data_IF_759457760151
#
_entry.id   IF_759457760151
#
_cell.length_a   1.000
_cell.length_b   1.000
_cell.length_c   1.000
_cell.angle_alpha   90.00
_cell.angle_beta   90.00
_cell.angle_gamma   90.00
#
_symmetry.space_group_name_H-M   'P 1'
#
loop_
_entity.id
_entity.type
_entity.pdbx_description
1 polymer ?
#
# COMPACT_ATOMS: atom_id res chain seq x y z
N UNK A 1 -6.69 2.07 27.90
CA UNK A 1 -5.75 1.48 27.45
C UNK A 1 -6.69 1.15 25.50
N UNK A 2 -5.64 1.46 23.98
CA UNK A 2 -6.34 1.39 23.06
C UNK A 2 -5.65 -0.05 22.80
N UNK A 3 -6.62 -0.81 22.15
CA UNK A 3 -6.32 -1.62 21.62
C UNK A 3 -5.71 -1.81 20.41
N UNK A 4 -4.72 -2.77 20.05
CA UNK A 4 -4.17 -2.87 18.47
C UNK A 4 -4.75 -3.34 17.43
N UNK A 5 -5.00 -2.84 16.63
CA UNK A 5 -5.91 -2.80 15.88
C UNK A 5 -5.29 -2.39 14.12
N UNK A 6 -6.16 -3.01 13.15
CA UNK A 6 -5.66 -3.12 11.55
C UNK A 6 -7.12 -2.31 11.19
N UNK A 7 -7.37 -2.41 9.95
CA UNK A 7 -8.52 -1.72 9.06
C UNK A 7 -8.76 -2.56 8.29
N UNK A 8 -9.76 -3.44 7.44
CA UNK A 8 -10.00 -3.96 6.35
C UNK A 8 -10.93 -4.88 6.31
N UNK A 9 -11.04 -6.00 5.48
CA UNK A 9 -10.48 -5.99 4.27
C UNK A 9 -10.74 -5.16 2.97
N UNK A 10 -11.66 -4.04 3.06
CA UNK A 10 -12.18 -3.61 2.04
C UNK A 10 -12.39 -2.08 2.15
N UNK A 11 -12.54 -1.23 3.58
CA UNK A 11 -12.54 0.12 3.71
C UNK A 11 -11.91 0.39 4.93
N UNK A 12 -11.30 1.55 5.12
CA UNK A 12 -10.76 2.18 6.27
C UNK A 12 -11.58 2.16 7.17
N UNK A 13 -13.06 2.35 7.41
CA UNK A 13 -13.39 2.49 8.52
C UNK A 13 -13.80 0.81 9.56
N UNK A 14 -13.58 0.02 8.68
CA UNK A 14 -13.72 -1.64 9.14
C UNK A 14 -12.48 -2.06 10.05
N UNK A 15 -12.68 -1.41 11.31
CA UNK A 15 -11.83 -1.91 12.48
C UNK A 15 -11.95 -3.44 13.02
N UNK A 16 -10.82 -3.98 13.18
CA UNK A 16 -10.72 -5.94 13.12
C UNK A 16 -9.55 -5.40 14.39
N UNK A 17 -9.62 -5.86 15.68
CA UNK A 17 -8.61 -6.05 16.89
C UNK A 17 -7.58 -7.02 16.14
N UNK A 18 -5.94 -6.86 16.34
CA UNK A 18 -5.09 -7.60 16.35
C UNK A 18 -4.80 -8.73 16.37
N UNK A 19 -5.85 -9.60 17.31
CA UNK A 19 -5.79 -10.13 18.30
C UNK A 19 -7.08 -11.69 17.37
N UNK A 20 -7.62 -10.31 16.89
CA UNK A 20 -8.79 -11.60 16.10
C UNK A 20 -8.99 -11.56 14.49
N UNK A 21 -7.21 -10.70 14.17
CA UNK A 21 -7.44 -11.13 12.86
C UNK A 21 -7.50 -12.09 12.24
N UNK A 22 -6.83 -13.38 12.61
CA UNK A 22 -6.61 -14.98 11.93
C UNK A 22 -8.17 -15.27 11.87
N UNK A 23 -8.99 -15.37 13.18
CA UNK A 23 -10.42 -15.75 12.93
C UNK A 23 -11.17 -14.60 12.03
N UNK A 24 -10.82 -13.56 12.04
CA UNK A 24 -11.67 -12.44 10.81
C UNK A 24 -11.42 -12.50 9.52
N UNK A 25 -10.02 -13.42 9.58
CA UNK A 25 -9.31 -13.85 8.02
C UNK A 25 -10.50 -15.02 7.67
N UNK A 26 -10.62 -15.88 8.04
CA UNK A 26 -11.43 -16.95 8.02
C UNK A 26 -12.63 -16.86 7.93
N UNK A 27 -13.30 -15.64 8.75
CA UNK A 27 -14.81 -15.68 8.46
C UNK A 27 -15.22 -15.02 7.55
N UNK A 28 -14.12 -14.01 6.89
CA UNK A 28 -14.75 -13.30 5.33
C UNK A 28 -13.94 -13.88 4.48
N UNK A 29 -13.11 -15.01 4.24
CA UNK A 29 -12.59 -15.26 3.31
C UNK A 29 -14.12 -16.36 2.26
N UNK A 30 -14.71 -17.16 3.72
CA UNK A 30 -15.84 -17.37 2.93
C UNK A 30 -17.37 -17.11 3.21
N UNK A 31 -17.37 -16.08 3.90
CA UNK A 31 -18.71 -15.05 4.01
C UNK A 31 -19.31 -14.82 2.45
N UNK A 32 -20.76 -14.61 2.42
CA UNK A 32 -21.04 -14.20 1.00
C UNK A 32 -20.25 -12.96 0.51
N UNK A 33 -20.04 -13.08 -0.85
CA UNK A 33 -19.75 -11.67 -1.58
C UNK A 33 -20.64 -10.47 -1.12
N UNK A 34 -19.78 -9.17 -0.30
CA UNK A 34 -20.37 -8.34 -0.09
C UNK A 34 -18.99 -7.03 1.05
N UNK A 35 -19.74 -7.11 1.79
CA UNK A 35 -19.07 -5.72 2.80
C UNK A 35 -17.97 -6.58 2.59
N UNK A 36 -17.52 -7.39 3.52
CA UNK A 36 -16.36 -7.83 4.44
C UNK A 36 -15.95 -9.26 3.34
N UNK A 37 -17.23 -9.69 2.61
CA UNK A 37 -16.78 -10.83 2.37
C UNK A 37 -16.17 -11.55 1.21
N UNK A 38 -15.63 -12.77 0.79
CA UNK A 38 -15.25 -12.87 -0.53
C UNK A 38 -15.71 -14.25 -1.04
N UNK A 39 -16.66 -14.83 -0.45
CA UNK A 39 -17.15 -15.49 -1.24
C UNK A 39 -16.45 -17.05 -1.92
N UNK A 40 -15.70 -17.29 -1.05
CA UNK A 40 -14.76 -18.78 -1.25
C UNK A 40 -15.55 -19.58 -1.06
N UNK A 41 -15.81 -21.01 -1.50
CA UNK A 41 -16.63 -22.34 -1.07
C UNK A 41 -15.53 -22.49 0.46
N UNK A 42 -16.23 -23.63 0.99
CA UNK A 42 -14.99 -23.49 2.01
C UNK A 42 -14.45 -24.90 1.85
N UNK A 43 -15.03 -25.66 1.07
CA UNK A 43 -14.11 -26.93 0.24
C UNK A 43 -12.85 -26.21 -0.85
N UNK A 44 -12.70 -24.87 -0.87
CA UNK A 44 -11.85 -24.52 -1.95
C UNK A 44 -11.21 -23.57 -1.05
N UNK A 45 -11.44 -23.27 0.48
CA UNK A 45 -11.11 -22.35 1.07
C UNK A 45 -9.14 -22.83 1.85
N UNK A 46 -9.14 -24.06 1.68
CA UNK A 46 -7.61 -24.31 1.32
C UNK A 46 -6.50 -24.42 0.81
N UNK A 47 -7.21 -24.44 -0.73
CA UNK A 47 -6.51 -24.10 -2.19
C UNK A 47 -5.17 -23.36 -2.27
N UNK A 48 -4.45 -23.43 -3.11
CA UNK A 48 -3.13 -23.29 -3.44
C UNK A 48 -2.42 -23.62 -4.78
N UNK A 49 -1.39 -22.65 -5.01
CA UNK A 49 -0.88 -23.17 -6.22
C UNK A 49 0.82 -23.13 -5.83
N UNK A 50 1.17 -24.08 -6.43
CA UNK A 50 2.78 -24.15 -6.49
C UNK A 50 3.25 -23.03 -7.35
N UNK A 51 4.08 -22.45 -7.20
CA UNK A 51 4.81 -21.22 -7.82
C UNK A 51 6.00 -21.77 -7.75
N UNK A 52 6.75 -21.59 -8.90
CA UNK A 52 8.67 -21.00 -9.26
C UNK A 52 8.81 -19.84 -9.37
N UNK A 53 9.33 -19.00 -8.24
CA UNK A 53 9.65 -17.90 -8.01
C UNK A 53 10.88 -17.85 -9.33
N UNK A 54 11.14 -16.01 -9.35
CA UNK A 54 12.23 -16.12 -10.47
C UNK A 54 13.87 -16.23 -9.71
N UNK A 55 13.61 -16.34 -8.96
CA UNK A 55 15.17 -16.47 -7.77
C UNK A 55 14.89 -18.40 -7.87
N UNK A 56 13.97 -19.05 -8.72
CA UNK A 56 14.25 -20.48 -8.36
C UNK A 56 13.73 -21.33 -7.73
N UNK A 57 13.40 -20.33 -6.46
CA UNK A 57 12.46 -21.07 -5.07
C UNK A 57 11.00 -21.69 -5.74
N UNK A 58 10.77 -22.54 -5.12
CA UNK A 58 9.73 -23.72 -5.16
C UNK A 58 8.47 -23.26 -3.76
N UNK A 59 7.71 -22.49 -3.67
CA UNK A 59 6.33 -22.30 -2.63
C UNK A 59 5.00 -22.45 -3.13
N UNK A 60 4.31 -22.76 -2.32
CA UNK A 60 2.71 -22.47 -2.47
C UNK A 60 2.14 -21.16 -2.22
N UNK A 61 1.37 -20.16 -3.36
CA UNK A 61 0.47 -19.52 -2.89
C UNK A 61 -0.63 -19.89 -2.65
N UNK A 62 -1.62 -19.03 -1.43
CA UNK A 62 -2.73 -19.82 -1.16
C UNK A 62 -3.83 -18.25 -0.83
N UNK A 63 -5.05 -18.80 -0.25
CA UNK A 63 -5.50 -17.62 0.07
C UNK A 63 -4.95 -16.77 1.35
N UNK A 64 -5.15 -15.27 0.95
CA UNK A 64 -4.54 -15.13 2.65
C UNK A 64 -3.43 -14.55 2.70
N UNK A 65 -2.46 -15.01 1.56
CA UNK A 65 -1.10 -14.80 1.39
C UNK A 65 -0.62 -13.07 1.15
N UNK A 66 0.17 -12.58 1.60
CA UNK A 66 0.46 -11.06 1.17
C UNK A 66 1.73 -10.67 0.14
N UNK A 67 1.11 -10.45 -0.79
CA UNK A 67 1.37 -10.60 -1.97
C UNK A 67 2.16 -8.92 -2.32
N UNK A 68 1.35 -7.76 -1.54
CA UNK A 68 2.17 -6.21 -1.86
C UNK A 68 1.74 -6.11 -0.19
N UNK A 69 2.91 -5.82 0.17
CA UNK A 69 3.57 -4.81 1.69
C UNK A 69 4.44 -3.74 1.60
N UNK A 70 3.81 -2.32 1.80
CA UNK A 70 3.92 -1.21 1.34
C UNK A 70 3.66 -0.16 3.26
N UNK A 71 5.42 0.42 3.07
CA UNK A 71 4.93 1.99 4.26
C UNK A 71 4.59 2.76 3.16
N UNK A 72 3.48 4.00 3.25
CA UNK A 72 3.54 4.40 2.18
C UNK A 72 3.29 5.91 2.90
N UNK A 73 3.59 7.09 2.70
CA UNK A 73 3.17 8.37 2.79
C UNK A 73 1.88 9.16 3.97
N UNK A 74 0.70 7.87 3.78
CA UNK A 74 -0.10 9.00 3.94
C UNK A 74 -0.44 8.88 5.90
N UNK A 75 -0.15 7.99 6.40
CA UNK A 75 -0.34 8.38 7.60
C UNK A 75 1.59 8.61 8.52
N UNK A 76 2.33 8.35 8.08
CA UNK A 76 3.50 8.43 8.65
C UNK A 76 4.59 9.68 8.63
N UNK A 77 4.02 10.41 7.90
CA UNK A 77 4.73 12.34 7.52
C UNK A 77 4.62 12.82 9.31
N UNK A 78 3.66 12.62 9.69
CA UNK A 78 3.53 13.43 11.20
C UNK A 78 4.41 12.70 12.48
N UNK A 79 4.35 11.28 11.87
CA UNK A 79 4.89 10.70 13.32
C UNK A 79 6.23 10.05 13.22
N UNK A 80 7.29 10.26 13.20
CA UNK A 80 8.82 9.51 12.91
C UNK A 80 9.07 8.72 14.19
N UNK A 81 8.30 8.06 15.46
CA UNK A 81 8.08 7.25 15.93
C UNK A 81 7.62 5.89 15.44
N UNK A 82 6.82 5.81 14.92
CA UNK A 82 6.52 4.62 14.10
C UNK A 82 7.02 4.22 13.02
N UNK A 83 8.02 5.31 12.07
CA UNK A 83 8.27 5.14 11.22
C UNK A 83 9.99 4.45 11.81
N UNK A 84 10.44 4.79 12.87
CA UNK A 84 11.68 4.39 13.14
C UNK A 84 11.50 2.95 13.65
N UNK A 85 10.35 2.86 14.83
CA UNK A 85 9.52 1.76 15.19
C UNK A 85 10.06 0.80 13.95
N UNK A 86 9.66 0.94 12.87
CA UNK A 86 9.91 -0.03 11.31
C UNK A 86 10.70 -0.48 10.76
N UNK A 87 12.16 0.67 11.49
CA UNK A 87 12.96 0.72 10.95
C UNK A 87 13.96 -0.53 11.83
N UNK A 88 13.68 -0.41 13.04
CA UNK A 88 14.29 -0.89 14.18
C UNK A 88 13.51 -2.34 14.13
N UNK A 89 12.43 -2.48 14.19
CA UNK A 89 11.51 -3.79 13.66
C UNK A 89 12.58 -4.63 12.86
N UNK A 90 12.66 -3.79 11.37
CA UNK A 90 13.84 -4.55 9.82
C UNK A 90 14.67 -4.87 10.71
N UNK A 91 15.77 -4.03 11.15
CA UNK A 91 17.01 -4.34 11.76
C UNK A 91 17.01 -5.84 12.91
N UNK A 92 15.92 -5.73 13.44
CA UNK A 92 15.82 -6.87 14.67
C UNK A 92 15.67 -8.31 14.07
N UNK A 93 14.69 -7.97 12.98
CA UNK A 93 14.41 -9.04 12.20
C UNK A 93 15.71 -9.81 10.98
N UNK A 94 16.44 -8.73 10.75
CA UNK A 94 17.35 -9.15 10.04
C UNK A 94 18.79 -9.88 10.65
N UNK A 95 18.95 -8.99 11.84
CA UNK A 95 19.96 -9.83 12.72
C UNK A 95 19.70 -10.99 13.32
N UNK A 96 18.36 -11.80 13.26
CA UNK A 96 17.63 -13.09 13.72
C UNK A 96 17.91 -13.97 12.49
N UNK A 97 18.37 -13.01 11.20
CA UNK A 97 18.04 -13.75 9.83
C UNK A 97 16.66 -14.52 9.48
N UNK A 98 15.50 -13.64 9.67
CA UNK A 98 14.53 -13.60 9.28
C UNK A 98 14.47 -12.47 7.67
N UNK A 99 13.57 -13.15 6.85
CA UNK A 99 13.63 -12.58 5.49
C UNK A 99 12.05 -12.39 4.64
N UNK A 100 11.59 -11.62 4.10
CA UNK A 100 10.04 -11.36 3.95
C UNK A 100 9.53 -12.60 2.85
N UNK A 101 8.54 -13.08 2.77
CA UNK A 101 7.74 -14.05 1.77
C UNK A 101 8.36 -13.91 0.89
N UNK A 102 8.88 -15.22 0.01
CA UNK A 102 8.87 -14.44 -1.59
C UNK A 102 7.94 -14.27 -2.35
N UNK A 103 6.45 -14.18 -2.12
CA UNK A 103 5.71 -13.95 -2.85
C UNK A 103 4.85 -12.39 -2.42
N UNK A 104 5.81 -11.89 -1.03
CA UNK A 104 5.73 -10.55 -1.07
C UNK A 104 6.65 -9.31 -1.92
N UNK A 105 6.18 -8.69 -2.05
CA UNK A 105 6.13 -7.71 -3.01
C UNK A 105 6.51 -6.09 -2.06
N UNK A 106 7.43 -5.78 -1.06
CA UNK A 106 7.77 -4.75 0.00
C UNK A 106 8.07 -3.01 -1.05
N UNK A 107 7.78 -2.34 -0.10
CA UNK A 107 8.16 -0.91 -0.77
C UNK A 107 8.20 -0.22 0.17
N UNK A 108 9.06 1.19 -0.12
CA UNK A 108 9.13 2.25 1.20
C UNK A 108 8.34 3.76 0.28
N UNK A 109 8.01 4.25 0.19
CA UNK A 109 7.05 5.56 -0.33
C UNK A 109 6.78 6.76 0.49
N UNK A 110 7.55 7.35 1.67
CA UNK A 110 7.38 7.91 2.60
C UNK A 110 7.28 9.35 2.17
N UNK A 111 6.47 10.05 2.90
CA UNK A 111 5.95 11.68 2.65
C UNK A 111 6.60 12.50 2.54
N UNK A 112 8.09 11.86 2.98
CA UNK A 112 8.93 13.73 2.93
C UNK A 112 10.51 12.90 2.30
N UNK A 113 11.02 13.48 1.74
CA UNK A 113 12.69 13.34 2.00
C UNK A 113 13.44 13.49 3.41
N UNK A 114 12.91 13.92 4.03
CA UNK A 114 13.27 14.06 5.72
C UNK A 114 13.42 12.49 6.27
N UNK A 115 12.47 11.67 5.68
CA UNK A 115 11.96 10.20 6.32
C UNK A 115 13.58 9.48 5.98
N UNK A 116 13.83 9.32 4.90
CA UNK A 116 14.76 8.65 4.31
C UNK A 116 16.40 9.60 5.25
N UNK A 117 16.36 10.35 5.11
CA UNK A 117 17.40 11.36 6.26
C UNK A 117 17.66 10.51 7.18
N UNK A 118 16.28 10.95 8.25
CA UNK A 118 16.18 9.98 9.29
C UNK A 118 17.14 8.14 9.66
N UNK A 119 16.48 7.59 8.63
CA UNK A 119 16.50 6.45 8.51
C UNK A 119 18.49 6.09 8.18
N UNK A 120 18.67 6.88 7.43
CA UNK A 120 20.52 6.84 7.39
C UNK A 120 20.81 7.26 8.50
N UNK A 121 20.66 8.03 8.82
CA UNK A 121 21.36 8.52 10.06
C UNK A 121 21.12 7.64 11.36
N UNK A 122 20.04 7.34 11.42
CA UNK A 122 19.57 6.04 12.59
C UNK A 122 20.37 4.70 12.07
N UNK A 123 21.17 4.42 10.88
CA UNK A 123 21.61 3.28 10.35
C UNK A 123 20.22 2.33 10.07
N UNK A 124 19.36 2.43 9.62
CA UNK A 124 18.11 1.56 9.20
C UNK A 124 17.73 1.36 8.32
N UNK A 125 18.45 2.17 7.10
CA UNK A 125 18.32 2.15 5.70
C UNK A 125 18.92 0.82 4.93
N UNK A 126 19.94 0.27 5.47
CA UNK A 126 20.29 -1.08 5.18
C UNK A 126 19.05 -2.42 5.51
N UNK A 127 18.71 -2.50 6.52
CA UNK A 127 17.92 -3.04 6.89
C UNK A 127 16.67 -3.42 6.02
N UNK A 128 16.12 -2.15 6.26
CA UNK A 128 14.94 -1.90 5.14
C UNK A 128 15.05 -2.22 4.42
N UNK A 129 16.19 -2.52 3.29
CA UNK A 129 16.61 -2.20 1.94
C UNK A 129 16.80 -4.27 1.77
N UNK A 130 17.23 -4.74 3.13
CA UNK A 130 17.24 -6.38 2.50
C UNK A 130 16.34 -6.80 2.79
N UNK A 131 15.41 -6.32 3.80
CA UNK A 131 14.07 -6.77 4.14
C UNK A 131 12.77 -6.37 2.26
N UNK A 132 14.03 -5.75 1.63
CA UNK A 132 13.14 -5.50 0.77
C UNK A 132 12.04 -4.37 0.20
N UNK A 133 12.29 -3.30 1.32
CA UNK A 133 11.65 -2.16 1.55
C UNK A 133 12.50 -0.97 1.06
N UNK A 134 12.82 -0.95 -0.31
CA UNK A 134 13.53 -0.27 -0.41
C UNK A 134 12.39 1.31 -1.34
N UNK A 135 13.13 2.29 -0.78
CA UNK A 135 12.48 3.65 -1.20
C UNK A 135 12.39 3.85 -2.54
N UNK A 136 10.84 2.99 -3.25
CA UNK A 136 10.73 3.88 -4.57
C UNK A 136 9.85 4.61 -5.10
N UNK A 137 9.77 5.98 -4.06
CA UNK A 137 9.12 6.79 -4.42
C UNK A 137 8.60 8.00 -2.91
N UNK A 138 8.66 8.85 -3.35
CA UNK A 138 7.89 9.52 -1.94
C UNK A 138 6.49 10.30 -2.76
N UNK A 139 5.41 9.92 -1.59
CA UNK A 139 3.90 10.32 -1.79
C UNK A 139 3.09 9.11 -1.52
N UNK A 140 2.41 9.06 -2.29
CA UNK A 140 0.71 8.41 -2.08
C UNK A 140 1.52 7.25 -3.52
N UNK A 141 2.09 6.33 -3.18
CA UNK A 141 2.65 5.12 -4.31
C UNK A 141 1.24 3.90 -4.34
N UNK A 142 1.64 3.32 -3.33
CA UNK A 142 0.96 2.10 -3.43
C UNK A 142 -0.47 2.29 -3.05
N UNK A 143 -0.76 2.97 -1.76
CA UNK A 143 -2.18 3.36 -2.02
C UNK A 143 -3.42 3.82 -2.88
N UNK A 144 -2.72 4.19 -3.85
CA UNK A 144 -3.51 4.24 -5.54
C UNK A 144 -3.46 3.62 -6.08
N UNK A 145 -2.79 2.58 -6.00
CA UNK A 145 -2.35 1.59 -7.17
C UNK A 145 -1.20 1.56 -7.94
N UNK A 146 -0.14 2.56 -7.50
CA UNK A 146 1.02 2.76 -8.44
C UNK A 146 1.94 1.64 -7.84
N UNK A 147 1.80 0.92 -7.22
CA UNK A 147 2.91 -0.51 -6.50
C UNK A 147 3.75 -1.35 -8.19
N UNK A 148 3.09 -0.84 -9.22
CA UNK A 148 3.53 -1.62 -10.49
C UNK A 148 2.60 -3.24 -10.25
N UNK A 149 2.89 -3.71 -11.56
CA UNK A 149 2.75 -4.74 -11.33
C UNK A 149 2.95 -6.25 -10.03
N UNK A 150 2.38 -6.95 -10.34
CA UNK A 150 2.23 -8.41 -9.73
C UNK A 150 3.80 -9.12 -10.87
N UNK A 151 4.85 -9.63 -9.53
CA UNK A 151 5.58 -10.70 -10.22
C UNK A 151 4.82 -11.74 -11.05
N UNK A 152 4.87 -12.19 -12.63
CA UNK A 152 4.21 -13.07 -13.57
C UNK A 152 3.62 -13.82 -13.03
N UNK A 153 4.55 -14.20 -12.30
CA UNK A 153 4.24 -16.17 -11.86
C UNK A 153 3.42 -15.76 -10.71
N UNK A 154 3.38 -15.49 -9.87
CA UNK A 154 2.43 -14.72 -8.58
C UNK A 154 1.18 -14.10 -9.21
N UNK A 155 1.09 -13.14 -10.41
CA UNK A 155 0.07 -13.05 -11.14
C UNK A 155 -0.34 -14.00 -11.69
N UNK A 156 0.35 -15.49 -12.27
CA UNK A 156 -0.24 -15.71 -13.18
C UNK A 156 -0.77 -17.15 -11.99
N UNK A 157 -0.13 -16.91 -10.88
CA UNK A 157 -1.06 -18.47 -9.94
C UNK A 157 -2.72 -18.06 -9.16
N UNK A 158 -2.39 -16.51 -9.01
CA UNK A 158 -3.83 -15.84 -8.68
C UNK A 158 -4.85 -15.91 -9.68
N UNK A 159 -4.68 -15.75 -10.83
CA UNK A 159 -5.24 -15.91 -11.99
C UNK A 159 -6.20 -18.01 -11.86
N UNK A 160 -5.05 -18.59 -11.97
CA UNK A 160 -5.00 -19.89 -11.93
C UNK A 160 -6.12 -20.39 -10.98
N UNK A 161 -5.54 -20.24 -9.58
CA UNK A 161 -5.91 -20.39 -8.75
C UNK A 161 -7.52 -19.80 -7.83
N UNK A 162 -7.86 -18.45 -9.00
CA UNK A 162 -8.88 -17.19 -8.52
C UNK A 162 -8.13 -17.03 -7.28
N UNK A 163 -6.84 -16.83 -6.38
CA UNK A 163 -7.06 -16.46 -5.39
C UNK A 163 -7.43 -15.45 -4.35
N UNK A 164 -7.92 -16.01 -3.27
CA UNK A 164 -8.05 -13.87 -2.47
C UNK A 164 -6.51 -13.85 -1.83
N UNK A 165 -5.85 -13.05 -2.55
CA UNK A 165 -4.77 -13.01 -1.99
C UNK A 165 -4.49 -11.26 -1.26
N UNK A 166 -3.95 -10.42 -0.11
CA UNK A 166 -3.88 -9.95 0.35
C UNK A 166 -2.77 -8.68 0.39
N UNK A 167 -2.85 -7.59 0.67
CA UNK A 167 -1.99 -6.28 1.19
C UNK A 167 -2.24 -5.92 2.51
N UNK A 168 -0.87 -5.34 2.92
CA UNK A 168 -1.19 -4.66 4.17
C UNK A 168 -0.34 -3.50 3.93
N UNK A 169 -0.54 -2.53 4.31
CA UNK A 169 -0.03 -1.21 3.71
C UNK A 169 -0.22 0.05 4.70
N UNK A 170 0.35 0.86 5.16
CA UNK A 170 0.59 2.02 5.97
C UNK A 170 -0.36 3.05 5.56
N UNK A 171 -1.22 2.80 4.82
CA UNK A 171 -1.95 3.81 3.97
C UNK A 171 -3.76 4.64 4.54
N UNK A 172 -4.34 4.88 3.87
CA UNK A 172 -5.26 5.32 4.39
C UNK A 172 -6.64 4.96 3.63
N UNK A 173 -6.62 4.68 2.87
CA UNK A 173 -7.40 3.77 1.61
C UNK A 173 -7.04 2.47 1.24
N UNK A 174 -8.39 1.85 1.42
CA UNK A 174 -8.10 0.00 1.16
C UNK A 174 -9.26 -0.26 0.21
N UNK A 175 -9.88 0.44 -0.36
CA UNK A 175 -11.10 -0.28 -1.22
C UNK A 175 -10.41 -1.15 -2.20
N UNK A 176 -11.13 -2.39 -2.80
CA UNK A 176 -10.97 -3.62 -3.40
C UNK A 176 -10.87 -2.24 -4.70
N UNK A 177 -9.63 -3.03 -5.53
CA UNK A 177 -8.83 -2.30 -6.93
C UNK A 177 -8.51 -0.87 -6.89
N UNK A 178 -8.45 -0.34 -6.07
CA UNK A 178 -7.78 0.51 -5.52
C UNK A 178 -5.90 0.32 -5.48
N UNK A 179 -5.30 -0.52 -4.93
CA UNK A 179 -4.09 -1.09 -4.65
C UNK A 179 -3.61 -1.51 -5.56
N UNK A 180 -4.30 -2.96 -5.92
CA UNK A 180 -3.95 -3.63 -7.26
C UNK A 180 -5.81 -4.07 -7.32
N UNK A 181 -5.61 -4.14 -8.67
CA UNK A 181 -7.11 -4.86 -9.50
C UNK A 181 -7.06 -6.48 -9.12
N UNK A 182 -5.32 -6.83 -8.88
CA UNK A 182 -5.62 -8.73 -8.55
C UNK A 182 -5.86 -9.07 -6.78
N UNK A 183 -5.60 -7.69 -6.28
CA UNK A 183 -5.63 -8.18 -4.86
C UNK A 183 -6.70 -7.53 -4.07
N UNK A 184 -7.79 -8.81 -3.93
CA UNK A 184 -9.18 -8.52 -3.11
C UNK A 184 -9.17 -8.22 -1.70
N UNK A 185 -8.28 -8.61 -0.90
CA UNK A 185 -8.49 -8.41 0.56
C UNK A 185 -7.26 -7.03 0.86
N UNK A 186 -7.31 -5.68 1.49
CA UNK A 186 -6.60 -4.51 1.49
C UNK A 186 -6.81 -4.31 2.93
N UNK A 187 -6.16 -4.41 3.75
CA UNK A 187 -5.56 -4.10 5.17
C UNK A 187 -4.27 -2.81 5.24
N UNK A 188 -5.35 -1.66 5.98
CA UNK A 188 -3.80 -0.81 6.57
C UNK A 188 -3.97 -1.23 8.10
N UNK A 189 -2.36 -0.93 8.20
CA UNK A 189 -1.76 -0.91 9.49
C UNK A 189 -0.92 0.01 10.16
N UNK A 190 0.32 0.30 10.99
CA UNK A 190 1.51 0.56 11.60
C UNK A 190 2.64 0.14 10.70
N UNK A 191 2.95 0.95 9.94
CA UNK A 191 5.00 0.83 9.52
C UNK A 191 5.07 -0.91 10.18
N UNK A 192 5.18 -0.49 11.61
CA UNK A 192 5.79 -1.67 12.21
C UNK A 192 5.25 -2.94 11.94
N UNK A 193 3.70 -2.88 11.71
CA UNK A 193 2.79 -4.19 10.94
C UNK A 193 3.21 -4.27 9.94
N UNK A 194 3.25 -3.18 8.81
CA UNK A 194 3.73 -3.75 8.01
C UNK A 194 4.89 -4.58 6.95
N UNK A 195 5.88 -4.17 8.26
CA UNK A 195 7.15 -4.81 8.10
C UNK A 195 6.75 -6.63 8.87
N UNK A 196 6.07 -6.85 9.73
CA UNK A 196 5.66 -7.69 10.45
C UNK A 196 5.03 -9.02 9.48
N UNK A 197 4.04 -8.47 9.05
CA UNK A 197 3.44 -8.88 7.91
C UNK A 197 3.79 -9.64 6.91
N UNK A 198 5.17 -8.50 5.52
CA UNK A 198 5.92 -9.33 4.93
C UNK A 198 6.67 -10.23 5.35
N UNK A 199 7.12 -10.50 6.66
CA UNK A 199 7.72 -11.28 6.89
C UNK A 199 6.65 -12.49 7.31
N UNK A 200 5.95 -12.36 8.16
CA UNK A 200 4.85 -13.54 8.43
C UNK A 200 4.53 -14.14 6.83
N UNK A 201 3.99 -12.81 5.47
CA UNK A 201 3.16 -13.37 4.12
C UNK A 201 2.32 -13.63 3.96
N UNK A 202 1.57 -13.95 5.17
CA UNK A 202 0.06 -14.45 5.49
C UNK A 202 -0.80 -13.67 6.49
N UNK A 203 -2.12 -13.65 6.06
CA UNK A 203 -2.95 -12.99 7.41
C UNK A 203 -3.98 -13.88 8.39
N UNK A 204 -2.67 -15.33 7.72
CA UNK A 204 -3.55 -16.68 8.96
C UNK A 204 -2.27 -16.92 9.82
N UNK A 205 -2.14 -16.13 10.70
CA UNK A 205 -1.71 -15.98 11.86
C UNK A 205 -1.96 -14.95 12.93
N UNK A 206 -1.54 -15.54 13.93
CA UNK A 206 -2.31 -15.07 15.27
C UNK A 206 -0.72 -14.99 15.98
N UNK A 207 -0.09 -13.33 16.16
CA UNK A 207 1.28 -13.07 16.39
C UNK A 207 1.54 -13.14 17.83
N UNK A 208 0.36 -13.50 18.82
CA UNK A 208 0.41 -13.80 20.06
C UNK A 208 1.14 -15.51 20.37
N UNK A 209 0.53 -16.10 19.48
CA UNK A 209 0.90 -17.68 19.45
C UNK A 209 1.68 -18.30 18.56
N UNK A 210 1.68 -17.81 17.20
CA UNK A 210 2.56 -18.45 16.25
C UNK A 210 3.36 -17.91 16.16
N UNK A 211 5.21 -18.22 15.04
CA UNK A 211 6.01 -17.83 15.03
C UNK A 211 6.11 -16.97 13.85
N UNK A 212 6.98 -15.78 13.54
CA UNK A 212 6.56 -15.01 12.71
C UNK A 212 7.61 -15.67 11.31
N UNK A 213 8.64 -16.10 11.70
CA UNK A 213 9.51 -17.25 11.05
C UNK A 213 10.33 -18.12 11.86
N UNK A 214 11.71 -18.31 11.19
CA UNK A 214 12.93 -18.86 12.03
C UNK A 214 14.01 -18.39 11.08
N UNK A 215 14.41 -18.46 12.72
CA UNK A 215 16.19 -17.91 12.64
C UNK A 215 17.23 -18.78 11.98
N UNK A 216 18.01 -18.17 11.19
CA UNK A 216 19.68 -18.67 10.87
C UNK A 216 20.15 -20.42 11.72
N UNK A 217 19.50 -20.44 12.80
CA UNK A 217 19.60 -21.70 13.69
C UNK A 217 18.58 -22.42 13.43
N UNK A 218 17.71 -22.09 12.86
CA UNK A 218 16.30 -22.60 12.64
C UNK A 218 14.93 -22.88 14.23
N UNK A 219 15.68 -21.72 15.09
CA UNK A 219 14.39 -21.53 15.77
C UNK A 219 13.27 -20.47 15.70
N UNK A 220 12.28 -21.16 16.44
CA UNK A 220 11.47 -19.70 16.32
C UNK A 220 11.51 -18.37 16.06
N UNK A 221 10.92 -17.47 15.96
CA UNK A 221 11.41 -16.43 16.35
C UNK A 221 9.88 -15.70 16.47
N UNK A 222 9.28 -15.29 17.71
CA UNK A 222 7.95 -14.82 17.74
C UNK A 222 7.61 -13.29 17.46
N UNK A 223 6.88 -12.41 17.20
CA UNK A 223 7.49 -10.87 16.85
C UNK A 223 7.60 -10.54 17.93
N UNK A 224 6.96 -10.57 19.21
CA UNK A 224 7.74 -10.05 20.91
C UNK A 224 9.18 -9.78 20.87
N UNK A 225 9.84 -11.19 20.09
CA UNK A 225 11.02 -11.27 20.00
C UNK A 225 12.13 -10.10 19.29
N UNK A 226 11.72 -9.42 18.30
CA UNK A 226 11.70 -8.80 17.46
C UNK A 226 11.27 -6.93 17.16
N UNK A 227 10.74 -6.74 18.08
CA UNK A 227 9.20 -5.83 18.46
C UNK A 227 10.34 -4.85 18.87
N UNK A 228 10.05 -3.71 18.42
CA UNK A 228 11.19 -2.33 19.60
C UNK A 228 10.02 -2.06 20.71
N UNK A 229 11.28 -2.02 21.68
CA UNK A 229 10.59 -1.02 22.77
C UNK A 229 10.34 0.64 22.83
N UNK A 230 9.40 0.89 23.34
CA UNK A 230 9.37 2.35 23.84
C UNK A 230 10.54 3.53 23.80
N UNK A 231 11.26 2.62 24.55
CA UNK A 231 12.61 3.26 25.07
C UNK A 231 13.94 3.13 23.76
N UNK A 232 14.03 2.02 22.94
CA UNK A 232 14.97 2.37 22.05
C UNK A 232 14.20 2.93 20.75
N UNK A 233 12.79 3.08 20.43
CA UNK A 233 12.37 4.26 19.54
C UNK A 233 12.72 5.33 20.25
N UNK A 234 12.62 6.30 21.29
CA UNK A 234 13.10 7.32 21.72
C UNK A 234 14.22 7.63 21.71
N UNK A 235 15.65 6.48 22.27
CA UNK A 235 16.96 7.14 21.76
C UNK A 235 17.32 7.22 20.35
N UNK A 236 16.77 6.20 19.98
CA UNK A 236 17.08 6.18 18.31
C UNK A 236 16.19 7.77 17.55
N UNK A 237 15.22 8.16 18.08
CA UNK A 237 14.44 9.30 17.27
C UNK A 237 15.31 10.59 18.00
N UNK A 238 15.96 10.60 19.53
CA UNK A 238 16.47 11.83 19.84
C UNK A 238 17.85 11.70 19.28
N UNK A 239 18.43 10.65 19.02
CA UNK A 239 20.09 10.61 18.18
C UNK A 239 19.25 10.91 16.45
N UNK A 240 18.35 10.67 15.73
CA UNK A 240 18.53 10.48 14.43
C UNK A 240 17.53 11.82 13.84
N UNK A 241 16.97 12.33 14.87
CA UNK A 241 16.38 13.59 14.41
C UNK A 241 16.26 14.88 14.93
N UNK A 242 17.26 15.56 13.73
CA UNK A 242 17.51 17.18 14.04
C UNK A 242 16.59 18.24 13.28
N UNK A 243 16.54 19.38 13.83
CA UNK A 243 16.01 20.53 13.71
C UNK A 243 16.32 20.74 12.37
N UNK A 244 17.52 20.84 11.69
CA UNK A 244 18.75 21.00 10.40
C UNK A 244 18.01 20.01 9.45
N UNK A 245 18.02 19.18 9.84
CA UNK A 245 17.53 18.07 8.72
C UNK A 245 16.30 18.39 7.36
N UNK A 246 15.30 19.18 8.62
CA UNK A 246 14.08 19.94 7.76
C UNK A 246 14.34 21.13 7.01
N UNK A 247 15.22 22.21 7.68
CA UNK A 247 15.79 22.99 7.11
C UNK A 247 16.96 22.87 5.82
N UNK A 248 17.63 22.09 5.71
CA UNK A 248 18.66 21.73 4.94
C UNK A 248 18.06 21.12 3.60
N UNK A 249 16.84 20.25 3.85
CA UNK A 249 16.08 19.60 3.21
C UNK A 249 15.31 20.22 2.02
N UNK A 250 14.45 21.17 2.56
CA UNK A 250 13.30 22.13 2.32
C UNK A 250 14.28 23.69 1.86
N UNK A 251 15.08 23.80 1.89
CA UNK A 251 16.46 24.72 1.63
C UNK A 251 16.03 24.84 -0.20
N UNK A 252 16.24 23.67 -0.53
CA UNK A 252 16.52 23.20 -2.17
C UNK A 252 15.27 22.54 -2.92
N UNK A 253 14.21 22.46 -2.02
CA UNK A 253 12.91 21.80 -2.84
C UNK A 253 12.53 22.44 -3.59
N UNK A 254 12.89 23.57 -4.07
CA UNK A 254 12.54 24.43 -5.52
C UNK A 254 13.54 24.65 -6.48
N UNK A 255 14.11 23.82 -6.41
CA UNK A 255 15.53 23.51 -7.19
C UNK A 255 16.30 21.93 -7.69
N UNK A 256 15.14 21.70 -8.63
CA UNK A 256 15.41 19.97 -8.97
C UNK A 256 16.30 20.80 -10.34
N UNK A 257 17.42 19.81 -10.83
CA UNK A 257 17.43 20.15 -11.60
C UNK A 257 17.13 19.07 -13.09
N UNK A 258 16.74 18.09 -12.89
CA UNK A 258 15.99 17.54 -14.10
C UNK A 258 14.52 18.36 -14.37
N UNK A 259 13.73 18.81 -13.39
CA UNK A 259 12.44 19.66 -13.57
C UNK A 259 13.23 21.28 -14.12
N UNK A 260 14.05 21.85 -14.03
CA UNK A 260 14.59 22.88 -14.72
C UNK A 260 15.12 22.78 -16.00
N UNK A 261 15.94 21.74 -16.42
CA UNK A 261 16.25 21.18 -17.59
C UNK A 261 14.85 21.06 -18.62
N UNK A 262 14.01 20.53 -18.64
CA UNK A 262 12.27 20.61 -19.15
C UNK A 262 12.16 22.12 -19.82
N UNK A 263 12.36 21.69 -21.08
CA UNK A 263 12.26 22.68 -21.68
C UNK A 263 10.79 23.08 -21.92
N UNK A 264 10.88 24.33 -21.82
CA UNK A 264 9.76 25.19 -21.98
C UNK A 264 9.47 26.66 -22.37
N UNK A 265 8.66 26.97 -23.79
CA UNK A 265 8.52 28.35 -23.86
C UNK A 265 7.04 29.08 -23.17
N UNK A 266 7.73 30.28 -22.77
CA UNK A 266 6.59 31.10 -22.15
C UNK A 266 5.76 31.53 -23.12
N UNK A 267 4.04 30.84 -22.45
CA UNK A 267 3.06 31.65 -23.30
C UNK A 267 1.99 31.85 -22.77
N UNK A 268 1.09 32.89 -22.51
CA UNK A 268 -0.16 33.40 -22.09
C UNK A 268 -1.20 32.02 -22.00
N UNK A 269 -1.03 31.19 -22.57
CA UNK A 269 -1.86 30.77 -23.31
C UNK A 269 -1.23 28.94 -22.99
N UNK A 270 -1.75 27.61 -23.06
CA UNK A 270 -1.63 26.48 -23.25
C UNK A 270 -1.63 25.85 -24.49
N UNK A 271 -0.34 25.36 -25.27
CA UNK A 271 0.00 25.26 -26.24
C UNK A 271 -1.10 23.97 -26.57
N UNK A 272 -2.29 24.12 -26.65
CA UNK A 272 -3.09 22.59 -26.56
C UNK A 272 -2.26 21.39 -27.84
N UNK A 273 -2.19 20.55 -28.05
CA UNK A 273 -2.07 19.48 -29.13
C UNK A 273 -3.37 18.54 -28.95
N UNK A 274 -3.73 18.83 -30.46
CA UNK A 274 -4.93 18.17 -30.79
C UNK A 274 -4.94 16.60 -30.80
N UNK A 275 -3.50 15.98 -31.20
CA UNK A 275 -3.11 14.41 -31.06
C UNK A 275 -2.85 13.82 -30.16
N UNK A 276 -2.89 15.04 -29.00
CA UNK A 276 -2.57 14.38 -27.54
C UNK A 276 -3.64 13.12 -26.86
N UNK A 277 -3.19 12.58 -26.58
CA UNK A 277 -3.90 11.56 -26.06
C UNK A 277 -4.00 11.72 -24.27
N UNK A 278 -2.64 12.28 -23.91
CA UNK A 278 -2.79 12.22 -22.38
C UNK A 278 -3.26 14.03 -21.81
N UNK A 279 -2.76 14.49 -22.78
CA UNK A 279 -3.27 15.95 -22.33
C UNK A 279 -3.78 16.78 -23.67
N UNK A 280 -5.68 16.65 -22.70
CA UNK A 280 -6.56 17.12 -23.97
C UNK A 280 -7.11 18.53 -23.18
N UNK A 281 -7.83 19.26 -24.43
CA UNK A 281 -8.78 20.25 -23.74
C UNK A 281 -9.84 19.58 -23.73
N UNK A 282 -10.48 20.02 -22.29
CA UNK A 282 -11.90 19.40 -21.94
C UNK A 282 -13.12 19.32 -22.74
N UNK A 283 -13.90 18.96 -23.00
CA UNK A 283 -14.84 19.04 -23.45
C UNK A 283 -16.23 20.00 -22.87
N UNK A 284 -15.85 20.33 -21.50
CA UNK A 284 -16.80 20.76 -20.53
C UNK A 284 -16.69 22.28 -21.14
N UNK A 285 -15.42 22.85 -21.88
CA UNK A 285 -15.23 24.10 -22.17
C UNK A 285 -15.69 24.52 -23.30
N UNK A 286 -16.27 23.72 -24.12
CA UNK A 286 -16.67 23.37 -25.20
C UNK A 286 -18.32 24.91 -25.41
N UNK A 287 -18.05 25.77 -25.79
CA UNK A 287 -19.05 27.09 -25.52
C UNK A 287 -19.07 27.97 -24.28
N UNK A 288 -18.00 27.83 -23.80
CA UNK A 288 -18.10 28.87 -22.03
C UNK A 288 -17.67 30.39 -22.56
N UNK A 289 -18.99 30.89 -22.00
CA UNK A 289 -18.57 32.37 -22.17
C UNK A 289 -18.11 32.81 -21.36
N UNK A 290 -17.03 34.14 -21.84
CA UNK A 290 -16.27 35.20 -20.87
C UNK A 290 -16.98 35.20 -19.43
N UNK A 291 -18.32 35.78 -19.65
CA UNK A 291 -19.27 35.97 -18.29
C UNK A 291 -19.55 35.25 -18.14
N UNK A 292 -19.93 34.72 -16.49
CA UNK A 292 -20.91 33.56 -16.07
C UNK A 292 -22.21 33.44 -16.13
N UNK A 293 -23.23 32.63 -17.18
CA UNK A 293 -24.67 32.70 -17.19
C UNK A 293 -25.17 32.60 -15.73
N UNK A 294 -25.95 33.64 -15.71
CA UNK A 294 -27.28 34.08 -14.23
C UNK A 294 -27.08 32.55 -13.92
N UNK A 295 -27.47 32.11 -12.57
CA UNK A 295 -28.26 30.81 -12.08
C UNK A 295 -29.28 31.36 -12.45
N UNK A 296 -30.37 30.04 -12.84
CA UNK A 296 -31.51 29.81 -13.70
C UNK A 296 -32.10 28.28 -12.69
N UNK A 297 -33.13 28.47 -12.42
CA UNK A 297 -33.94 27.11 -12.00
C UNK A 297 -33.45 25.80 -13.18
N UNK A 298 -33.39 24.53 -13.04
CA UNK A 298 -33.16 23.55 -13.79
C UNK A 298 -34.63 23.28 -13.29
N UNK A 299 -35.15 22.74 -15.18
CA UNK A 299 -36.40 22.22 -15.02
C UNK A 299 -35.96 21.20 -15.99
N UNK A 300 -36.89 19.81 -15.34
CA UNK A 300 -36.97 18.38 -16.40
C UNK A 300 -35.70 17.63 -16.83
N UNK A 301 -34.84 18.29 -15.53
CA UNK A 301 -33.44 17.31 -15.67
C UNK A 301 -33.76 16.40 -15.41
N UNK A 302 -32.96 14.70 -16.09
CA UNK A 302 -33.18 13.28 -16.22
C UNK A 302 -31.98 12.72 -15.28
N UNK A 303 -32.37 11.81 -13.93
CA UNK A 303 -31.52 11.70 -13.09
C UNK A 303 -30.36 10.28 -14.08
N UNK A 304 -29.20 11.22 -14.62
CA UNK A 304 -28.31 10.17 -14.73
C UNK A 304 -27.61 8.80 -14.40
N UNK A 305 -27.39 9.03 -13.06
CA UNK A 305 -27.35 8.06 -12.16
C UNK A 305 -27.54 8.31 -10.70
N UNK A 306 -28.10 7.19 -10.38
CA UNK A 306 -28.75 6.85 -8.86
C UNK A 306 -27.92 5.81 -7.90
N UNK A 307 -26.75 6.03 -7.30
CA UNK A 307 -26.07 5.25 -6.03
C UNK A 307 -26.57 5.24 -5.06
N UNK A 308 -25.94 4.60 -4.35
CA UNK A 308 -26.86 4.13 -2.81
C UNK A 308 -25.58 5.34 -1.88
N UNK A 309 -25.31 4.70 -0.49
CA UNK A 309 -24.19 5.71 0.38
C UNK A 309 -23.20 4.75 0.15
N UNK A 310 -21.74 5.72 0.59
CA UNK A 310 -20.68 5.13 0.57
C UNK A 310 -19.74 5.33 -0.79
N UNK A 311 -20.23 5.32 -1.55
CA UNK A 311 -19.71 5.55 -3.28
C UNK A 311 -18.45 6.47 -3.27
N UNK A 312 -17.49 6.37 -3.60
CA UNK A 312 -16.99 7.40 -3.64
C UNK A 312 -15.67 7.30 -5.01
N UNK A 313 -15.30 8.17 -5.55
CA UNK A 313 -14.61 8.47 -6.83
C UNK A 313 -14.00 7.03 -7.76
N UNK A 314 -12.96 6.78 -6.73
CA UNK A 314 -12.46 5.52 -6.22
C UNK A 314 -13.47 4.31 -7.20
N UNK A 315 -14.82 4.23 -7.06
CA UNK A 315 -15.55 3.35 -7.32
C UNK A 315 -16.38 3.06 -8.88
N UNK A 316 -15.86 5.04 -9.04
CA UNK A 316 -16.64 5.34 -10.19
C UNK A 316 -15.37 5.73 -11.35
N UNK A 317 -14.21 5.78 -11.07
CA UNK A 317 -12.86 6.04 -12.09
C UNK A 317 -11.92 5.54 -10.91
N UNK A 318 -11.52 4.31 -10.69
CA UNK A 318 -10.29 3.96 -10.01
C UNK A 318 -9.15 4.59 -10.39
N UNK A 319 -7.73 4.68 -9.56
CA UNK A 319 -6.32 4.82 -9.82
C UNK A 319 -5.93 3.88 -10.66
N UNK A 320 -4.63 3.64 -11.40
CA UNK A 320 -4.57 2.55 -11.70
C UNK A 320 -4.50 2.19 -12.98
N UNK A 321 -4.44 0.78 -13.57
CA UNK A 321 -4.73 0.04 -14.89
C UNK A 321 -5.78 -0.55 -15.00
N UNK A 322 -6.67 -0.50 -15.75
CA UNK A 322 -7.73 -1.33 -15.61
C UNK A 322 -7.98 -2.24 -17.11
N UNK A 323 -8.94 -3.53 -17.16
CA UNK A 323 -8.44 -4.56 -18.08
C UNK A 323 -9.00 -3.74 -19.24
N UNK A 324 -7.99 -4.31 -20.51
CA UNK A 324 -9.03 -3.67 -21.94
C UNK A 324 -10.04 -4.27 -22.28
N UNK A 325 -10.48 -5.59 -21.98
CA UNK A 325 -12.24 -5.99 -21.86
C UNK A 325 -12.82 -5.50 -21.46
N UNK A 326 -12.97 -4.84 -20.28
CA UNK A 326 -13.79 -4.35 -19.37
C UNK A 326 -14.11 -2.92 -19.77
N UNK A 327 -15.62 -2.80 -19.36
CA UNK A 327 -16.17 -1.61 -20.20
C UNK A 327 -15.20 -0.02 -19.72
N UNK A 328 -14.37 0.39 -18.58
CA UNK A 328 -13.45 1.30 -18.63
C UNK A 328 -12.17 1.07 -20.15
N UNK A 329 -12.03 -0.10 -20.52
CA UNK A 329 -10.85 -0.08 -21.36
C UNK A 329 -11.49 -0.16 -23.01
N UNK A 330 -13.19 -0.64 -23.09
CA UNK A 330 -13.69 -0.28 -24.16
C UNK A 330 -13.98 1.06 -24.67
#
# INVERSE_FOLDING_TARGET
DVEPAMAGPKRPQDRVDLSAMKSHWHESLTAPIGHSGHGVEVANSGHQIEVIGSDGRTYNLKHGDIVISAITSCTNTSNPSVMLGAGILARNAVEKGLKVAPWSKPSLAPGSRVVTEYYDAAGLTESLNELGFHNVGYGCTTCIGNSGPLEPEIDAAIEEGNLVVCSVISGNRNFEGRVHQKVKANYLASPPLVVAYAIAGTLDIDFDVDPIGVDSEGQSVMLADIWPTDAEIHEVMAKAITPEMFTDRYSTVMSEPQWDAIPSTPSALYPWASESTYVRLPSFFEGIQPDPTPISTIDGAHVLLKLGDCVTTDHISPAGAFPHSGPAGQ
#
